data_IF_417986638252
#
_entry.id   IF_417986638252
#
_cell.length_a   1.000
_cell.length_b   1.000
_cell.length_c   1.000
_cell.angle_alpha   90.00
_cell.angle_beta   90.00
_cell.angle_gamma   90.00
#
_symmetry.space_group_name_H-M   'P 1'
#
loop_
_entity.id
_entity.type
_entity.pdbx_description
1 polymer ?
#
# COMPACT_ATOMS: atom_id res chain seq x y z
N UNK A 1 48.48 -4.45 32.24
CA UNK A 1 47.58 -2.98 31.85
C UNK A 1 46.82 -3.79 30.39
N UNK A 2 45.49 -4.20 31.06
CA UNK A 2 44.35 -4.76 29.82
C UNK A 2 44.47 -3.52 28.81
N UNK A 3 44.74 -3.92 27.55
CA UNK A 3 44.58 -2.87 26.33
C UNK A 3 43.35 -2.94 25.86
N UNK A 4 42.08 -2.21 25.92
CA UNK A 4 40.77 -2.13 25.84
C UNK A 4 40.69 -2.04 24.18
N UNK A 5 40.88 -2.90 23.59
CA UNK A 5 40.12 -2.79 21.86
C UNK A 5 39.09 -2.14 21.47
N UNK A 6 38.93 -0.98 21.15
CA UNK A 6 37.81 0.00 20.98
C UNK A 6 37.12 -0.30 19.94
N UNK A 7 36.29 -1.34 20.18
CA UNK A 7 34.92 -2.02 18.57
C UNK A 7 34.78 -0.97 18.05
N UNK A 8 35.02 -0.25 17.16
CA UNK A 8 34.91 0.66 16.31
C UNK A 8 34.31 0.10 15.19
N UNK A 9 34.44 -1.36 14.96
CA UNK A 9 34.38 -2.02 13.86
C UNK A 9 32.64 -2.50 14.49
N UNK A 10 32.20 -2.69 15.47
CA UNK A 10 30.73 -3.19 15.79
C UNK A 10 29.74 -2.21 15.64
N UNK A 11 30.05 -0.60 15.69
CA UNK A 11 29.37 0.34 15.88
C UNK A 11 29.00 0.70 14.41
N UNK A 12 29.61 0.86 13.91
CA UNK A 12 29.84 0.87 12.13
C UNK A 12 28.90 -0.40 11.61
N UNK A 13 29.17 -1.84 11.71
CA UNK A 13 28.31 -2.60 11.38
C UNK A 13 27.07 -2.99 11.90
N UNK A 14 26.84 -2.17 13.08
CA UNK A 14 25.38 -2.19 13.45
C UNK A 14 24.04 -1.08 13.15
N UNK A 15 25.16 0.17 12.58
CA UNK A 15 24.47 1.33 12.11
C UNK A 15 24.23 0.81 10.59
N UNK A 16 25.54 0.13 9.89
CA UNK A 16 25.04 -0.27 8.57
C UNK A 16 23.87 -1.08 8.47
N UNK A 17 23.64 -1.91 9.76
CA UNK A 17 22.54 -2.68 9.22
C UNK A 17 20.96 -2.37 10.18
N UNK A 18 20.82 -1.47 10.86
CA UNK A 18 19.68 0.10 11.24
C UNK A 18 19.60 0.48 9.82
N UNK A 19 20.53 0.92 9.47
CA UNK A 19 20.29 1.73 7.66
C UNK A 19 19.73 0.77 6.81
N UNK A 20 20.01 -0.23 6.42
CA UNK A 20 19.18 -1.76 5.62
C UNK A 20 18.57 -1.68 6.03
N UNK A 21 17.93 -2.18 7.44
CA UNK A 21 16.63 -1.78 8.49
C UNK A 21 15.65 -0.76 7.58
N UNK A 22 16.11 0.34 7.94
CA UNK A 22 15.12 1.15 7.55
C UNK A 22 14.80 1.28 5.88
N UNK A 23 15.45 0.59 5.00
CA UNK A 23 15.88 0.83 3.68
C UNK A 23 14.15 0.23 3.19
N UNK A 24 14.02 -0.91 4.60
CA UNK A 24 13.57 -2.19 3.74
C UNK A 24 12.08 -2.17 4.13
N UNK A 25 11.62 -1.04 4.87
CA UNK A 25 10.25 -0.97 4.94
C UNK A 25 9.37 -0.27 3.67
N UNK A 26 9.23 -0.80 2.88
CA UNK A 26 8.53 0.06 1.47
C UNK A 26 6.35 -0.60 1.69
N UNK A 27 6.20 0.38 1.53
CA UNK A 27 4.44 -0.20 1.85
C UNK A 27 4.11 -1.03 0.74
N UNK A 28 3.25 -1.86 0.78
CA UNK A 28 3.00 -2.97 -0.02
C UNK A 28 1.87 -2.01 -1.49
N UNK A 29 1.79 -1.89 -2.79
CA UNK A 29 1.30 -1.21 -3.45
C UNK A 29 0.14 -2.02 -4.25
N UNK A 30 -1.12 -2.11 -4.44
CA UNK A 30 -2.08 -2.77 -4.69
C UNK A 30 -2.58 -1.62 -6.10
N UNK A 31 -2.91 -2.43 -7.14
CA UNK A 31 -2.82 -1.89 -8.38
C UNK A 31 -4.04 -1.99 -8.23
N UNK A 32 -5.60 -0.91 -8.21
CA UNK A 32 -6.88 -1.45 -8.37
C UNK A 32 -7.08 -1.92 -9.43
N UNK A 33 -7.94 -3.05 -9.45
CA UNK A 33 -8.65 -3.66 -10.70
C UNK A 33 -6.91 -4.31 -11.64
N UNK A 34 -6.31 -4.53 -11.17
CA UNK A 34 -4.83 -5.11 -11.71
C UNK A 34 -4.63 -4.32 -13.08
N UNK A 35 -4.44 -4.73 -14.00
CA UNK A 35 -4.87 -4.42 -15.88
C UNK A 35 -5.90 -3.68 -16.24
N UNK A 36 -6.98 -3.75 -15.41
CA UNK A 36 -8.13 -3.24 -16.10
C UNK A 36 -8.69 -1.90 -15.32
N UNK A 37 -7.45 -1.70 -14.38
CA UNK A 37 -7.78 -0.79 -13.35
C UNK A 37 -9.42 -0.46 -12.47
N UNK A 38 -9.11 0.92 -12.36
CA UNK A 38 -10.38 1.41 -11.82
C UNK A 38 -11.56 1.49 -12.77
N UNK A 39 -12.58 0.30 -12.82
CA UNK A 39 -13.31 0.32 -13.87
C UNK A 39 -14.93 -0.67 -13.57
N UNK A 40 -15.31 -0.50 -14.36
CA UNK A 40 -16.78 -1.41 -14.06
C UNK A 40 -16.79 -2.87 -13.66
N UNK A 41 -17.55 -3.43 -12.61
CA UNK A 41 -17.25 -5.13 -12.38
C UNK A 41 -15.93 -4.79 -11.37
N UNK A 42 -15.18 -3.95 -10.96
CA UNK A 42 -13.84 -3.64 -10.37
C UNK A 42 -14.59 -4.53 -8.66
N UNK A 43 -15.72 -4.65 -8.44
CA UNK A 43 -16.49 -5.03 -6.95
C UNK A 43 -15.53 -6.55 -6.55
N UNK A 44 -15.21 -7.29 -7.31
CA UNK A 44 -14.58 -8.67 -6.42
C UNK A 44 -13.55 -8.48 -6.89
N UNK A 45 -12.71 -7.23 -7.07
CA UNK A 45 -11.21 -7.41 -7.25
C UNK A 45 -10.78 -7.34 -5.58
N UNK A 46 -10.81 -6.62 -4.68
CA UNK A 46 -10.30 -7.47 -3.05
C UNK A 46 -10.33 -8.64 -2.77
N UNK A 47 -11.41 -9.12 -3.14
CA UNK A 47 -11.57 -10.60 -2.43
C UNK A 47 -10.43 -11.36 -2.80
N UNK A 48 -9.39 -11.99 -1.59
CA UNK A 48 -8.92 -13.03 -1.45
C UNK A 48 -7.52 -12.21 -1.35
N UNK A 49 -7.62 -11.34 -1.09
CA UNK A 49 -6.18 -9.84 -1.40
C UNK A 49 -5.77 -10.06 0.59
N UNK A 50 -4.45 -10.05 0.47
CA UNK A 50 -4.37 -9.98 2.10
C UNK A 50 -3.75 -8.54 2.58
N UNK A 51 -4.91 -7.41 2.57
CA UNK A 51 -4.45 -5.96 2.80
C UNK A 51 -3.99 -6.45 4.21
N UNK A 52 -2.96 -5.42 4.48
CA UNK A 52 -2.11 -4.76 5.72
C UNK A 52 -2.65 -2.88 6.26
N UNK A 53 -2.86 -2.72 7.19
CA UNK A 53 -2.41 -1.44 7.28
C UNK A 53 -0.99 -0.96 7.08
N UNK A 54 -1.47 0.28 6.47
CA UNK A 54 -0.33 1.01 5.53
C UNK A 54 0.35 0.80 4.35
N UNK A 55 -0.85 -0.45 3.81
CA UNK A 55 -0.07 -0.59 2.29
C UNK A 55 -0.63 0.47 1.33
N UNK A 56 -0.60 0.45 0.07
CA UNK A 56 -1.00 1.39 -0.71
C UNK A 56 -2.24 0.85 -1.75
N UNK A 57 -3.22 1.72 -2.02
CA UNK A 57 -4.28 1.15 -3.03
C UNK A 57 -3.50 2.27 -4.55
N UNK A 58 -3.19 1.79 -5.67
CA UNK A 58 -2.68 2.83 -6.66
C UNK A 58 -3.68 2.40 -7.71
N UNK A 59 -4.52 3.98 -7.99
CA UNK A 59 -5.82 4.20 -9.14
C UNK A 59 -5.07 4.70 -10.30
N UNK A 60 -6.46 4.18 -11.12
CA UNK A 60 -6.13 4.55 -12.89
C UNK A 60 -7.00 5.49 -13.27
N UNK A 61 -7.16 6.39 -14.02
CA UNK A 61 -7.38 7.57 -14.39
C UNK A 61 -8.68 7.13 -15.00
N UNK A 62 -9.64 6.36 -14.55
CA UNK A 62 -10.60 5.99 -14.78
C UNK A 62 -12.37 6.29 -14.11
N UNK A 63 -11.82 6.75 -13.11
CA UNK A 63 -12.83 7.46 -12.31
C UNK A 63 -12.14 8.51 -11.12
N UNK A 64 -10.79 8.58 -10.87
CA UNK A 64 -9.85 9.33 -10.23
C UNK A 64 -9.35 10.85 -10.83
N UNK A 65 -9.94 11.82 -10.25
CA UNK A 65 -9.24 13.09 -10.86
C UNK A 65 -7.97 13.26 -11.40
N UNK A 66 -7.22 12.98 -10.76
CA UNK A 66 -5.64 12.91 -10.66
C UNK A 66 -5.06 11.71 -11.37
N UNK A 67 -5.90 10.78 -11.40
CA UNK A 67 -5.72 9.13 -12.41
C UNK A 67 -4.16 8.51 -11.78
N UNK A 68 -3.75 8.79 -11.01
CA UNK A 68 -2.58 8.37 -10.34
C UNK A 68 -2.69 8.16 -8.71
N UNK A 69 -4.27 8.29 -7.75
CA UNK A 69 -4.26 8.47 -6.37
C UNK A 69 -3.47 7.27 -6.04
N UNK A 70 -2.41 7.59 -4.91
CA UNK A 70 -2.06 6.29 -3.89
C UNK A 70 -2.98 7.09 -2.44
N UNK A 71 -3.74 5.80 -2.18
CA UNK A 71 -4.69 6.00 -1.03
C UNK A 71 -3.76 4.68 0.09
N UNK A 72 -3.42 5.45 1.07
CA UNK A 72 -2.75 4.39 2.12
C UNK A 72 -4.15 4.05 2.93
N UNK A 73 -4.17 2.64 3.22
CA UNK A 73 -5.30 1.84 4.10
C UNK A 73 -4.98 1.77 5.63
N UNK A 74 -6.06 2.39 5.68
CA UNK A 74 -5.91 2.19 7.79
C UNK A 74 -6.40 0.87 8.10
N UNK A 75 -5.80 0.71 9.30
CA UNK A 75 -6.56 -0.81 9.67
C UNK A 75 -8.17 -0.18 9.74
N UNK A 76 -8.45 -1.62 9.04
CA UNK A 76 -10.10 -1.68 9.49
C UNK A 76 -10.61 -1.73 8.14
N UNK A 77 -12.08 -2.22 7.82
CA UNK A 77 -12.98 -1.58 6.92
C UNK A 77 -12.83 -0.06 6.46
N UNK A 78 -12.21 -0.37 5.06
CA UNK A 78 -12.79 1.09 4.33
C UNK A 78 -13.45 0.97 2.97
N UNK A 79 -14.06 2.22 2.44
CA UNK A 79 -14.98 1.59 1.25
C UNK A 79 -14.61 2.86 -0.16
N UNK A 80 -14.87 2.30 -0.83
CA UNK A 80 -14.22 3.49 -2.32
C UNK A 80 -15.02 3.26 -2.95
N UNK A 81 -15.97 4.13 -4.01
CA UNK A 81 -16.65 4.68 -4.84
C UNK A 81 -16.63 5.36 -6.15
N UNK A 82 -17.25 4.97 -7.08
CA UNK A 82 -17.20 6.46 -8.07
C UNK A 82 -18.31 7.70 -8.42
N UNK A 83 -18.29 8.51 -7.69
CA UNK A 83 -19.06 9.50 -7.66
C UNK A 83 -19.90 10.21 -9.25
N UNK A 84 -19.18 9.43 -10.02
CA UNK A 84 -20.47 9.78 -11.89
C UNK A 84 -21.29 9.17 -11.61
N UNK A 85 -22.24 9.30 -11.98
CA UNK A 85 -23.51 9.33 -12.57
C UNK A 85 -24.11 8.14 -12.63
N UNK A 86 -24.51 7.41 -12.29
CA UNK A 86 -24.77 5.80 -12.82
C UNK A 86 -23.55 4.64 -12.47
N UNK A 87 -22.42 5.45 -12.16
CA UNK A 87 -21.08 4.06 -12.13
C UNK A 87 -20.99 3.53 -10.82
N UNK A 88 -21.68 3.76 -9.41
CA UNK A 88 -21.84 2.90 -8.47
C UNK A 88 -22.45 2.35 -8.40
N UNK A 89 -23.62 2.28 -8.99
CA UNK A 89 -25.37 1.50 -9.47
C UNK A 89 -24.34 0.16 -9.69
N UNK A 90 -23.42 0.47 -10.80
CA UNK A 90 -23.02 -0.57 -12.03
C UNK A 90 -21.96 -1.01 -11.57
N UNK A 91 -21.46 -1.15 -10.44
CA UNK A 91 -20.32 -2.08 -9.68
C UNK A 91 -18.89 -1.82 -9.71
N UNK A 92 -18.91 -0.02 -9.43
CA UNK A 92 -17.83 0.57 -10.22
C UNK A 92 -17.72 1.34 -8.07
N UNK A 93 -17.18 -0.12 -7.15
CA UNK A 93 -17.26 0.25 -5.98
C UNK A 93 -16.37 -1.06 -5.17
N UNK A 94 -15.76 -0.59 -3.87
CA UNK A 94 -15.06 -1.27 -3.29
C UNK A 94 -15.25 -1.33 -2.02
N UNK A 95 -15.11 -2.66 -1.35
CA UNK A 95 -14.86 -2.95 0.10
C UNK A 95 -13.14 -3.42 0.15
N UNK A 96 -12.46 -2.43 0.77
CA UNK A 96 -11.04 -2.96 1.65
C UNK A 96 -11.24 -3.44 2.70
N UNK A 97 -10.75 -4.81 3.67
CA UNK A 97 -10.59 -4.98 4.93
C UNK A 97 -9.30 -5.08 5.02
N UNK A 98 -8.42 -4.21 5.58
CA UNK A 98 -6.90 -4.16 6.04
C UNK A 98 -5.91 -4.36 7.69
N UNK A 99 -5.96 -5.36 7.93
CA UNK A 99 -5.58 -6.02 8.92
C UNK A 99 -4.58 -5.79 9.87
#
# INVERSE_FOLDING_TARGET
MARGSSSKVGLGLLLAFVMLELAMAQPRVWPVGDSKGWSLGVIGWPNYKPFKAGDLLATTPRCTTSGDDRITLSRGMTFFICGKPGHCERGMKIAVTAR
#
